data_IF_108374442398
#
_entry.id   IF_108374442398
#
_cell.length_a   1.000
_cell.length_b   1.000
_cell.length_c   1.000
_cell.angle_alpha   90.00
_cell.angle_beta   90.00
_cell.angle_gamma   90.00
#
_symmetry.space_group_name_H-M   'P 1'
#
loop_
_entity.id
_entity.type
_entity.pdbx_description
1 polymer ?
#
# COMPACT_ATOMS: atom_id res chain seq x y z
N UNK A 1 -10.05 40.90 -44.13
CA UNK A 1 -9.31 39.79 -44.32
C UNK A 1 -9.20 39.41 -42.76
N UNK A 2 -10.46 38.72 -41.89
CA UNK A 2 -10.17 38.10 -40.61
C UNK A 2 -9.55 36.95 -40.72
N UNK A 3 -8.19 36.76 -40.16
CA UNK A 3 -8.01 35.42 -39.56
C UNK A 3 -8.76 35.04 -38.36
N UNK A 4 -8.83 33.36 -39.14
CA UNK A 4 -9.89 32.74 -37.76
C UNK A 4 -8.65 31.61 -37.13
N UNK A 5 -8.70 31.88 -35.82
CA UNK A 5 -7.94 30.93 -35.39
C UNK A 5 -8.75 30.07 -34.33
N UNK A 6 -9.15 28.79 -34.59
CA UNK A 6 -9.84 27.86 -33.91
C UNK A 6 -9.17 27.80 -32.40
N UNK A 7 -9.80 27.36 -31.29
CA UNK A 7 -9.69 27.50 -30.15
C UNK A 7 -9.49 26.15 -30.05
N UNK A 8 -8.83 25.60 -29.53
CA UNK A 8 -8.41 23.90 -29.28
C UNK A 8 -8.80 23.30 -28.07
N UNK A 9 -10.32 22.63 -28.23
CA UNK A 9 -10.68 22.05 -27.72
C UNK A 9 -9.94 21.00 -25.99
N UNK A 10 -10.40 21.71 -25.21
CA UNK A 10 -9.73 20.90 -24.27
C UNK A 10 -10.31 19.95 -23.75
N UNK A 11 -10.01 18.65 -23.91
CA UNK A 11 -10.88 16.97 -23.56
C UNK A 11 -10.69 17.56 -21.65
N UNK A 12 -11.39 17.72 -21.41
CA UNK A 12 -11.68 17.58 -19.92
C UNK A 12 -11.93 15.79 -19.70
N UNK A 13 -11.03 15.55 -19.87
CA UNK A 13 -10.75 13.85 -19.09
C UNK A 13 -11.85 13.60 -17.98
N UNK A 14 -13.20 13.12 -17.77
CA UNK A 14 -13.57 13.68 -16.12
C UNK A 14 -13.04 12.27 -15.38
N UNK A 15 -11.76 12.55 -15.30
CA UNK A 15 -10.90 11.63 -14.50
C UNK A 15 -11.75 11.11 -13.21
N UNK A 16 -12.87 10.48 -13.07
CA UNK A 16 -13.40 9.49 -11.88
C UNK A 16 -11.99 9.09 -10.91
N UNK A 17 -11.21 9.95 -10.10
CA UNK A 17 -11.11 9.29 -8.71
C UNK A 17 -11.34 8.53 -8.27
N UNK A 18 -10.63 7.43 -8.85
CA UNK A 18 -10.94 5.71 -8.34
C UNK A 18 -10.25 5.93 -6.61
N UNK A 19 -11.08 6.14 -5.83
CA UNK A 19 -10.56 6.16 -4.56
C UNK A 19 -10.21 5.87 -3.36
N UNK A 20 -10.70 4.26 -4.08
CA UNK A 20 -9.95 2.73 -3.72
C UNK A 20 -8.81 2.80 -4.90
N UNK A 21 -7.18 2.99 -3.93
CA UNK A 21 -6.22 2.46 -4.45
C UNK A 21 -6.07 1.14 -5.38
N UNK A 22 -6.82 1.59 -6.50
CA UNK A 22 -7.03 0.21 -7.16
C UNK A 22 -6.31 0.34 -8.41
N UNK A 23 -5.26 0.14 -8.92
CA UNK A 23 -5.57 -0.28 -10.76
C UNK A 23 -6.56 -0.93 -10.95
N UNK A 24 -7.69 -0.20 -12.07
CA UNK A 24 -8.58 -0.76 -12.47
C UNK A 24 -8.63 -2.36 -12.62
N UNK A 25 -8.71 -2.90 -11.96
CA UNK A 25 -8.41 -4.76 -12.05
C UNK A 25 -9.73 -4.84 -12.66
N UNK A 26 -11.35 -4.23 -13.15
CA UNK A 26 -11.59 -5.19 -13.93
C UNK A 26 -11.50 -5.06 -15.31
N UNK A 27 -10.48 -4.11 -15.63
CA UNK A 27 -10.02 -4.21 -16.68
C UNK A 27 -9.06 -5.37 -17.22
N UNK A 28 -8.32 -6.17 -16.27
CA UNK A 28 -7.41 -7.33 -16.29
C UNK A 28 -8.39 -8.48 -16.70
N UNK A 29 -7.87 -9.06 -18.01
CA UNK A 29 -8.52 -10.45 -18.56
C UNK A 29 -7.63 -11.57 -18.69
N UNK A 30 -8.31 -12.61 -18.56
CA UNK A 30 -7.50 -13.74 -18.01
C UNK A 30 -6.82 -14.18 -20.02
N UNK A 31 -6.35 -13.48 -20.86
CA UNK A 31 -5.66 -13.56 -21.77
C UNK A 31 -4.04 -12.69 -21.43
N UNK A 32 -3.55 -12.24 -20.56
CA UNK A 32 -2.24 -12.24 -19.74
C UNK A 32 -1.93 -13.35 -18.96
N UNK A 33 -0.70 -14.11 -18.98
CA UNK A 33 -0.79 -15.24 -18.09
C UNK A 33 0.64 -14.98 -17.59
N UNK A 34 1.62 -16.58 -16.95
CA UNK A 34 2.93 -16.91 -16.66
C UNK A 34 3.93 -16.06 -17.80
N UNK A 35 3.81 -16.58 -18.93
CA UNK A 35 4.43 -16.20 -20.21
C UNK A 35 4.45 -14.61 -20.00
N UNK A 36 3.68 -13.96 -20.42
CA UNK A 36 3.71 -12.47 -20.49
C UNK A 36 4.78 -11.84 -19.35
N UNK A 37 4.52 -12.48 -18.32
CA UNK A 37 5.21 -12.13 -17.29
C UNK A 37 6.58 -12.37 -17.18
N UNK A 38 7.02 -13.56 -17.48
CA UNK A 38 8.18 -14.59 -17.56
C UNK A 38 8.69 -13.11 -18.71
N UNK A 39 8.03 -13.22 -19.98
CA UNK A 39 8.62 -12.28 -20.89
C UNK A 39 8.92 -10.52 -20.48
N UNK A 40 8.53 -10.19 -19.74
CA UNK A 40 8.67 -8.49 -19.17
C UNK A 40 9.37 -8.75 -17.73
N UNK A 41 9.28 -9.61 -17.07
CA UNK A 41 11.08 -10.16 -16.18
C UNK A 41 12.32 -9.83 -16.78
N UNK A 42 11.94 -10.77 -18.03
CA UNK A 42 13.36 -10.78 -18.86
C UNK A 42 13.56 -9.73 -19.62
N UNK A 43 12.93 -8.73 -20.04
CA UNK A 43 13.29 -7.53 -20.95
C UNK A 43 13.09 -6.32 -19.75
N UNK A 44 13.25 -6.01 -18.42
CA UNK A 44 13.33 -5.35 -17.29
C UNK A 44 14.95 -5.49 -16.80
N UNK A 45 15.35 -7.39 -17.32
CA UNK A 45 16.81 -7.55 -17.03
C UNK A 45 17.32 -7.13 -18.36
N UNK A 46 16.76 -7.65 -19.07
CA UNK A 46 17.80 -6.80 -20.11
C UNK A 46 18.16 -5.31 -20.10
N UNK A 47 17.12 -4.83 -19.69
CA UNK A 47 17.30 -3.02 -19.34
C UNK A 47 17.63 -2.34 -18.13
N UNK A 48 18.40 -3.60 -17.23
CA UNK A 48 19.08 -3.48 -15.88
C UNK A 48 17.96 -3.04 -15.03
N UNK A 49 16.86 -2.42 -14.97
CA UNK A 49 16.07 -1.63 -14.29
C UNK A 49 16.06 -1.98 -12.83
N UNK A 50 15.78 -0.77 -11.78
CA UNK A 50 15.96 -1.32 -10.99
C UNK A 50 14.55 -2.04 -10.14
N UNK A 51 14.80 -2.55 -9.07
CA UNK A 51 13.36 -3.17 -8.55
C UNK A 51 12.70 -2.49 -7.84
N UNK A 52 11.38 -2.93 -7.52
CA UNK A 52 10.74 -2.89 -6.24
C UNK A 52 10.02 -4.11 -5.55
N UNK A 53 9.93 -4.56 -4.91
CA UNK A 53 9.33 -5.68 -4.48
C UNK A 53 7.89 -5.97 -3.90
N UNK A 54 6.96 -6.21 -3.78
CA UNK A 54 5.64 -6.15 -2.69
C UNK A 54 5.79 -7.62 -2.56
N UNK A 55 5.56 -7.87 -1.67
CA UNK A 55 5.27 -9.20 -0.81
C UNK A 55 3.62 -9.16 -0.39
N UNK A 56 2.67 -9.97 -0.35
CA UNK A 56 2.09 -10.06 0.41
C UNK A 56 1.62 -11.30 1.39
N UNK A 57 1.74 -11.01 2.52
CA UNK A 57 1.24 -12.24 3.58
C UNK A 57 -0.60 -12.25 3.53
N UNK A 58 -0.42 -13.22 3.62
CA UNK A 58 -2.38 -13.58 4.17
C UNK A 58 -2.93 -13.36 5.22
N UNK A 59 -4.36 -13.23 5.09
CA UNK A 59 -4.82 -12.77 6.81
C UNK A 59 -5.13 -14.22 7.41
N UNK A 60 -5.35 -15.38 6.82
CA UNK A 60 -5.33 -16.73 7.89
C UNK A 60 -3.98 -16.76 7.93
N UNK A 61 -3.94 -17.89 9.02
CA UNK A 61 -2.53 -18.56 10.00
C UNK A 61 -1.93 -19.17 8.44
N UNK A 62 -0.96 -18.74 8.10
CA UNK A 62 0.35 -19.02 6.34
C UNK A 62 0.52 -20.38 7.06
N UNK A 63 0.23 -21.09 6.73
CA UNK A 63 1.03 -22.73 7.35
C UNK A 63 2.16 -23.15 6.29
N UNK A 64 2.51 -23.69 6.48
CA UNK A 64 3.81 -24.40 5.76
C UNK A 64 3.83 -24.10 4.18
N UNK A 65 2.62 -24.70 3.75
CA UNK A 65 2.22 -24.92 2.87
C UNK A 65 2.74 -23.72 1.96
N UNK A 66 1.83 -22.35 2.20
CA UNK A 66 2.44 -21.12 1.51
C UNK A 66 3.27 -20.46 1.69
N UNK A 67 4.00 -20.71 2.88
CA UNK A 67 5.77 -20.12 2.52
C UNK A 67 6.48 -21.27 1.76
N UNK A 68 6.25 -22.38 1.69
CA UNK A 68 6.62 -23.20 0.40
C UNK A 68 6.58 -22.73 -0.48
N UNK A 69 5.57 -22.18 -1.06
CA UNK A 69 4.65 -21.63 -2.81
C UNK A 69 5.25 -20.30 -3.04
N UNK A 70 5.35 -19.60 -1.90
CA UNK A 70 6.26 -18.75 -1.56
C UNK A 70 7.52 -18.55 -2.35
N UNK A 71 8.55 -19.13 -1.25
CA UNK A 71 9.50 -19.44 -1.46
C UNK A 71 10.01 -20.27 -3.22
N UNK A 72 8.90 -20.87 -3.70
CA UNK A 72 9.15 -21.65 -5.19
C UNK A 72 9.06 -20.60 -5.96
N UNK A 73 8.02 -19.19 -5.97
CA UNK A 73 7.68 -18.10 -6.37
C UNK A 73 8.97 -17.28 -6.92
N UNK A 74 9.45 -16.81 -5.49
CA UNK A 74 10.64 -16.22 -5.14
C UNK A 74 11.75 -16.85 -6.33
N UNK A 75 11.68 -18.29 -6.22
CA UNK A 75 12.68 -19.39 -7.30
C UNK A 75 12.90 -18.84 -8.10
N UNK A 76 11.18 -19.07 -8.60
CA UNK A 76 10.82 -18.94 -10.48
C UNK A 76 11.40 -17.87 -10.98
N UNK A 77 10.84 -16.68 -9.83
CA UNK A 77 10.90 -15.22 -10.42
C UNK A 77 12.09 -14.66 -10.58
N UNK A 78 13.14 -15.36 -9.56
CA UNK A 78 14.41 -14.94 -9.45
C UNK A 78 15.51 -15.62 -10.33
N UNK A 79 15.08 -16.83 -10.76
CA UNK A 79 15.70 -16.76 -11.96
C UNK A 79 15.49 -16.18 -13.48
N UNK A 80 14.93 -15.01 -13.49
CA UNK A 80 14.73 -14.33 -14.44
C UNK A 80 15.10 -12.85 -14.62
N UNK A 81 15.58 -12.85 -13.40
CA UNK A 81 16.20 -11.44 -13.15
C UNK A 81 17.48 -11.21 -13.12
N UNK A 82 18.34 -10.29 -13.15
CA UNK A 82 19.95 -9.92 -13.05
C UNK A 82 20.68 -9.90 -11.67
N UNK A 83 21.51 -10.57 -11.49
CA UNK A 83 21.94 -10.64 -10.13
C UNK A 83 23.00 -9.03 -9.67
N UNK A 84 22.49 -8.28 -11.25
CA UNK A 84 22.93 -6.30 -11.05
C UNK A 84 22.04 -5.62 -11.01
N UNK A 85 20.90 -6.44 -10.76
CA UNK A 85 19.72 -5.16 -11.20
C UNK A 85 18.90 -5.08 -9.38
N UNK A 86 19.18 -3.67 -8.66
CA UNK A 86 19.40 -3.33 -7.45
C UNK A 86 17.86 -3.36 -6.77
N UNK A 87 17.55 -3.75 -5.84
CA UNK A 87 15.76 -4.18 -4.91
C UNK A 87 16.11 -2.63 -4.03
N UNK A 88 15.77 -1.63 -4.36
CA UNK A 88 15.49 -0.06 -3.83
C UNK A 88 14.69 -0.25 -3.22
N UNK A 89 13.38 -1.01 -3.52
CA UNK A 89 12.06 -1.14 -2.53
C UNK A 89 11.61 -2.33 -2.17
N UNK A 90 11.34 -2.56 -0.70
CA UNK A 90 10.97 -4.00 -0.51
C UNK A 90 9.48 -3.54 0.28
N UNK A 91 8.13 -4.00 0.38
CA UNK A 91 7.44 -3.82 1.22
C UNK A 91 6.96 -5.84 1.37
N UNK A 92 7.11 -5.98 2.93
CA UNK A 92 6.02 -6.89 3.08
C UNK A 92 4.67 -6.93 3.96
N UNK A 93 3.76 -7.12 3.09
CA UNK A 93 2.45 -6.05 3.48
C UNK A 93 1.30 -7.46 3.52
N UNK A 94 0.37 -6.94 4.74
CA UNK A 94 -0.78 -8.18 5.11
C UNK A 94 -0.76 -7.90 6.54
N UNK A 95 -1.23 -9.16 7.31
CA UNK A 95 -0.61 -9.68 8.32
C UNK A 95 0.89 -9.61 8.57
N UNK A 96 1.07 -9.38 9.82
CA UNK A 96 2.14 -9.41 10.01
C UNK A 96 3.15 -11.00 10.26
N UNK A 97 3.96 -12.00 9.66
CA UNK A 97 4.17 -12.98 10.10
C UNK A 97 4.99 -12.73 11.38
N UNK A 98 4.90 -14.26 12.24
CA UNK A 98 6.39 -14.25 12.91
C UNK A 98 7.51 -13.67 12.57
N UNK A 99 8.75 -13.28 13.46
CA UNK A 99 10.03 -13.25 13.30
C UNK A 99 10.60 -14.41 12.34
N UNK A 100 10.53 -15.38 12.58
CA UNK A 100 11.18 -16.30 12.72
C UNK A 100 10.84 -16.43 10.87
N UNK A 101 9.42 -16.36 10.81
CA UNK A 101 9.13 -16.18 8.96
C UNK A 101 9.61 -15.45 8.21
N UNK A 102 9.71 -13.98 9.29
CA UNK A 102 10.48 -13.40 8.11
C UNK A 102 11.59 -13.61 8.43
N UNK A 103 12.83 -14.08 9.00
CA UNK A 103 13.88 -14.09 8.46
C UNK A 103 13.96 -14.98 7.75
N UNK A 104 13.53 -16.12 7.73
CA UNK A 104 13.35 -17.35 7.09
C UNK A 104 13.16 -17.01 5.05
N UNK A 105 12.23 -16.02 5.19
CA UNK A 105 11.55 -15.15 3.66
C UNK A 105 12.68 -14.49 3.22
N UNK A 106 12.70 -13.38 4.16
CA UNK A 106 14.31 -12.89 3.80
C UNK A 106 15.70 -13.62 3.18
N UNK A 107 15.97 -14.16 3.71
CA UNK A 107 17.22 -15.68 3.83
C UNK A 107 17.09 -15.94 1.97
N UNK A 108 15.53 -16.22 1.57
CA UNK A 108 15.04 -16.61 0.35
C UNK A 108 15.39 -15.36 -0.53
N UNK A 109 14.58 -14.23 -0.11
CA UNK A 109 14.78 -12.93 -0.75
C UNK A 109 16.25 -12.62 -0.98
N UNK A 110 17.50 -12.56 -0.36
CA UNK A 110 18.74 -12.25 -0.49
C UNK A 110 19.46 -13.17 -1.14
N UNK A 111 19.30 -14.52 -1.11
CA UNK A 111 19.47 -15.38 -1.88
C UNK A 111 19.51 -15.34 -3.56
N UNK A 112 18.01 -14.58 -3.76
CA UNK A 112 17.71 -14.32 -5.24
C UNK A 112 17.91 -12.96 -6.17
N UNK A 113 18.03 -11.69 -4.85
CA UNK A 113 17.95 -10.69 -5.02
C UNK A 113 18.75 -9.71 -4.65
N UNK A 114 19.04 -8.45 -5.46
CA UNK A 114 20.32 -7.72 -5.04
C UNK A 114 20.22 -6.39 -4.17
N UNK A 115 19.43 -6.91 -2.51
CA UNK A 115 18.96 -5.76 -1.80
C UNK A 115 20.40 -4.77 -1.76
N UNK A 116 19.99 -3.44 -1.68
CA UNK A 116 21.13 -2.31 -1.49
C UNK A 116 20.94 -2.50 0.17
N UNK A 117 22.01 -1.68 0.55
CA UNK A 117 22.38 -1.92 2.09
C UNK A 117 21.04 -0.98 2.54
N UNK A 118 20.94 -1.05 4.04
CA UNK A 118 19.65 -0.77 4.76
C UNK A 118 19.38 0.85 4.99
N UNK A 119 20.42 1.80 4.42
CA UNK A 119 20.92 2.88 4.28
C UNK A 119 20.25 3.65 2.92
N UNK A 120 20.14 3.06 1.78
CA UNK A 120 19.72 3.34 0.50
C UNK A 120 18.88 2.90 0.07
N UNK A 121 18.26 1.41 0.50
CA UNK A 121 17.14 0.53 0.27
C UNK A 121 16.28 1.03 1.16
N UNK A 122 14.69 1.50 0.59
CA UNK A 122 13.60 1.79 1.33
C UNK A 122 12.65 0.45 1.27
N UNK A 123 12.68 -0.45 3.32
CA UNK A 123 12.53 -1.44 3.07
C UNK A 123 11.55 -1.61 4.43
N UNK A 124 9.94 -1.69 4.31
CA UNK A 124 8.87 -1.38 4.75
C UNK A 124 8.08 -2.63 5.42
N UNK A 125 7.39 -2.15 6.64
CA UNK A 125 6.51 -3.83 7.06
C UNK A 125 5.30 -2.96 7.51
N UNK A 126 4.48 -4.02 6.94
CA UNK A 126 2.76 -4.02 7.27
C UNK A 126 2.90 -4.89 9.20
N UNK A 127 2.21 -3.89 10.11
CA UNK A 127 2.92 -4.13 11.78
C UNK A 127 1.62 -4.33 12.25
N UNK A 128 0.85 -5.54 12.93
CA UNK A 128 0.03 -5.62 14.25
C UNK A 128 0.17 -5.08 15.40
N UNK A 129 -0.15 -4.37 16.03
CA UNK A 129 0.42 -3.43 17.00
C UNK A 129 0.12 -4.79 18.28
N UNK A 130 -0.98 -5.67 18.22
CA UNK A 130 -1.25 -6.71 19.07
C UNK A 130 -0.34 -7.72 19.01
N UNK A 131 0.08 -7.95 17.95
CA UNK A 131 1.16 -9.02 17.91
C UNK A 131 2.83 -8.76 17.81
N UNK A 132 3.13 -7.34 17.75
CA UNK A 132 4.28 -6.92 17.44
C UNK A 132 5.02 -6.37 18.74
N UNK A 133 6.14 -6.77 19.45
CA UNK A 133 6.53 -6.09 20.38
C UNK A 133 8.04 -4.81 19.94
N UNK A 134 8.42 -4.76 21.51
CA UNK A 134 9.40 -4.08 21.47
C UNK A 134 10.75 -4.66 20.42
N UNK A 135 10.91 -5.97 21.24
CA UNK A 135 11.83 -6.85 21.20
C UNK A 135 12.05 -7.19 18.84
N UNK A 136 10.49 -7.67 19.00
CA UNK A 136 10.53 -7.89 17.60
C UNK A 136 11.11 -6.00 16.60
N UNK A 137 10.31 -5.29 17.09
CA UNK A 137 11.04 -4.07 15.87
C UNK A 137 12.85 -4.01 16.02
N UNK A 138 13.22 -4.28 17.12
CA UNK A 138 14.81 -4.79 16.64
C UNK A 138 14.76 -5.43 15.80
N UNK A 139 14.62 -7.01 15.86
CA UNK A 139 15.19 -7.52 15.16
C UNK A 139 14.32 -7.22 13.81
N UNK A 140 13.67 -6.66 13.76
CA UNK A 140 13.06 -6.22 12.06
C UNK A 140 13.88 -5.32 11.83
N UNK A 141 14.57 -4.77 12.66
CA UNK A 141 15.54 -3.39 11.79
C UNK A 141 17.00 -4.16 11.47
N UNK A 142 17.36 -5.18 12.70
CA UNK A 142 18.56 -5.92 11.97
C UNK A 142 18.06 -6.72 10.93
N UNK A 143 17.13 -7.00 10.29
CA UNK A 143 16.64 -7.77 9.12
C UNK A 143 16.37 -6.49 7.90
N UNK A 144 17.07 -5.05 8.58
CA UNK A 144 16.63 -3.86 7.41
C UNK A 144 16.09 -3.65 7.14
N UNK A 145 14.66 -3.32 7.82
CA UNK A 145 13.48 -2.87 7.44
C UNK A 145 13.91 -1.24 8.35
N UNK A 146 13.51 -0.30 7.59
CA UNK A 146 13.46 0.95 7.82
C UNK A 146 12.08 2.12 7.55
N UNK A 147 11.00 1.22 7.45
CA UNK A 147 9.79 2.31 7.47
C UNK A 147 9.01 0.98 7.93
N UNK A 148 8.14 1.32 9.17
CA UNK A 148 6.97 0.59 10.17
C UNK A 148 5.51 1.58 9.30
N UNK A 149 4.41 0.71 9.28
CA UNK A 149 3.16 0.86 8.86
C UNK A 149 2.36 0.40 9.70
N UNK A 150 1.97 0.72 10.76
CA UNK A 150 1.42 0.37 12.05
C UNK A 150 -0.09 0.88 11.86
N UNK A 151 -0.83 -0.84 11.60
CA UNK A 151 -2.25 -1.13 11.40
C UNK A 151 -3.04 -0.83 12.39
N UNK A 152 -4.81 0.00 12.00
CA UNK A 152 -5.86 -0.08 12.76
C UNK A 152 -6.06 -1.25 13.57
N UNK A 153 -6.00 -1.11 15.03
CA UNK A 153 -6.50 -2.91 15.50
C UNK A 153 -7.68 -3.08 15.94
N UNK A 154 -8.68 -2.51 15.18
CA UNK A 154 -10.03 -2.32 14.85
C UNK A 154 -10.51 -2.57 14.01
N UNK A 155 -9.69 -2.99 12.99
CA UNK A 155 -10.07 -3.44 11.69
C UNK A 155 -10.99 -5.47 11.42
N UNK A 156 -10.91 -5.35 12.86
CA UNK A 156 -11.41 -6.78 12.81
C UNK A 156 -13.09 -6.83 13.12
N UNK A 157 -13.51 -7.44 12.90
CA UNK A 157 -15.11 -7.76 12.97
C UNK A 157 -15.77 -7.20 14.37
N UNK A 158 -16.87 -6.84 14.06
CA UNK A 158 -17.36 -5.36 15.40
C UNK A 158 -17.58 -6.53 16.76
N UNK A 159 -17.36 -5.90 17.67
CA UNK A 159 -17.49 -6.17 18.82
C UNK A 159 -16.39 -5.55 19.76
N UNK A 160 -16.53 -5.87 21.27
CA UNK A 160 -16.27 -5.18 22.63
C UNK A 160 -14.81 -5.25 22.16
N UNK A 161 -14.12 -6.00 21.95
CA UNK A 161 -12.51 -6.64 21.87
C UNK A 161 -12.10 -5.39 20.94
N UNK A 162 -12.67 -5.09 19.71
CA UNK A 162 -12.45 -3.60 18.49
C UNK A 162 -12.51 -2.89 19.30
N UNK A 163 -13.41 -2.57 20.27
CA UNK A 163 -13.96 -0.92 20.63
C UNK A 163 -12.78 -0.35 21.94
N UNK A 164 -12.27 -1.95 22.63
CA UNK A 164 -11.28 -1.64 23.55
C UNK A 164 -10.02 -1.75 23.20
N UNK A 165 -9.76 -2.29 21.81
CA UNK A 165 -8.59 -2.27 21.30
C UNK A 165 -8.26 -1.04 20.31
N UNK A 166 -9.07 -0.22 20.05
CA UNK A 166 -9.15 1.36 19.57
C UNK A 166 -9.22 2.01 20.45
N UNK A 167 -9.38 2.06 21.37
CA UNK A 167 -9.45 3.22 22.75
C UNK A 167 -8.31 2.74 23.26
N UNK A 168 -6.91 1.81 23.20
CA UNK A 168 -6.11 1.71 24.03
C UNK A 168 -5.11 2.38 23.40
N UNK A 169 -4.35 3.15 23.51
CA UNK A 169 -2.90 3.44 22.64
C UNK A 169 -2.01 2.71 22.87
N UNK A 170 -1.82 2.34 23.96
CA UNK A 170 -0.45 2.04 24.55
C UNK A 170 0.50 1.30 23.65
N UNK A 171 -0.38 -0.07 22.97
CA UNK A 171 0.52 -0.67 21.87
C UNK A 171 1.03 -0.42 20.29
N UNK A 172 0.12 1.02 20.34
CA UNK A 172 0.95 1.82 19.17
C UNK A 172 1.74 2.92 19.44
N UNK A 173 2.01 3.30 20.97
CA UNK A 173 3.03 4.06 21.21
C UNK A 173 4.33 3.42 21.50
N UNK A 174 3.98 2.29 22.30
CA UNK A 174 5.58 1.43 22.15
C UNK A 174 6.36 1.34 20.97
N UNK A 175 5.06 0.66 20.21
CA UNK A 175 5.62 0.14 18.50
C UNK A 175 6.56 2.15 18.26
N UNK A 176 5.79 3.10 18.12
CA UNK A 176 6.10 4.38 17.74
C UNK A 176 7.61 4.44 18.39
N UNK A 177 7.76 4.01 19.62
CA UNK A 177 8.99 4.36 20.70
C UNK A 177 10.14 3.72 20.67
N UNK A 178 9.81 2.46 20.09
CA UNK A 178 10.98 1.67 19.51
C UNK A 178 11.35 1.67 17.82
N UNK A 179 10.19 1.68 17.00
CA UNK A 179 10.58 2.29 15.78
C UNK A 179 11.28 4.07 15.52
N UNK A 180 11.52 4.49 16.41
CA UNK A 180 12.38 5.84 16.76
C UNK A 180 13.57 5.51 17.36
N UNK A 181 13.51 4.41 18.60
CA UNK A 181 14.96 3.63 18.89
C UNK A 181 15.64 2.97 18.24
N UNK A 182 15.40 2.56 17.31
CA UNK A 182 16.05 1.36 16.49
C UNK A 182 16.51 2.44 15.05
N UNK A 183 15.93 3.78 14.89
CA UNK A 183 16.28 4.56 14.13
C UNK A 183 15.52 3.71 12.73
N UNK A 184 14.08 3.70 12.81
CA UNK A 184 13.23 3.44 11.69
C UNK A 184 13.49 5.12 10.87
N UNK A 185 13.55 5.35 9.83
CA UNK A 185 13.30 6.24 8.76
C UNK A 185 11.89 6.84 8.62
N UNK A 186 11.32 6.28 8.29
CA UNK A 186 9.33 6.57 9.12
C UNK A 186 8.86 5.93 9.83
N UNK A 187 7.26 5.94 10.46
CA UNK A 187 6.61 5.38 11.20
C UNK A 187 4.89 5.93 10.28
N UNK A 188 4.22 4.74 9.73
CA UNK A 188 3.03 5.55 9.10
C UNK A 188 1.85 4.97 10.42
N UNK A 189 1.20 5.54 10.45
CA UNK A 189 0.01 5.17 11.50
C UNK A 189 -1.83 5.11 10.41
N UNK A 190 -2.29 3.53 10.21
CA UNK A 190 -2.98 3.91 9.55
C UNK A 190 -4.75 4.53 10.92
N UNK A 191 -5.61 4.89 10.02
CA UNK A 191 -6.55 5.32 11.04
C UNK A 191 -8.28 5.30 10.63
N UNK A 192 -8.72 4.16 10.58
CA UNK A 192 -10.06 3.99 9.70
C UNK A 192 -11.48 4.57 10.66
N UNK A 193 -12.09 5.14 10.04
CA UNK A 193 -13.45 5.58 10.35
C UNK A 193 -14.77 5.27 9.52
N UNK A 194 -15.74 5.14 10.46
CA UNK A 194 -16.76 4.87 9.95
C UNK A 194 -17.82 3.83 10.59
N UNK A 195 -16.73 2.74 11.34
CA UNK A 195 -17.83 1.55 11.85
C UNK A 195 -18.81 1.95 12.82
N UNK A 196 -20.01 1.26 12.89
CA UNK A 196 -21.05 1.17 13.75
C UNK A 196 -20.94 1.80 14.90
N UNK A 197 -20.19 1.37 15.99
CA UNK A 197 -19.92 1.90 17.14
C UNK A 197 -18.90 3.44 17.30
N UNK A 198 -18.48 4.09 16.43
CA UNK A 198 -17.33 5.32 16.24
C UNK A 198 -18.53 6.68 16.40
N UNK A 199 -18.40 7.38 17.37
CA UNK A 199 -19.11 8.96 16.94
C UNK A 199 -18.07 9.36 16.80
N UNK A 200 -18.73 10.87 16.37
CA UNK A 200 -17.51 11.94 15.83
C UNK A 200 -16.42 12.32 17.11
N UNK A 201 -16.84 11.98 18.36
CA UNK A 201 -16.46 12.38 19.42
C UNK A 201 -15.29 11.32 19.65
N UNK A 202 -15.78 9.88 19.44
CA UNK A 202 -14.47 9.13 20.18
C UNK A 202 -13.35 8.44 18.57
N UNK A 203 -13.87 9.27 17.73
CA UNK A 203 -13.15 9.32 15.92
C UNK A 203 -12.07 10.75 16.68
N UNK A 204 -11.94 12.01 16.92
CA UNK A 204 -11.61 13.20 17.55
C UNK A 204 -10.45 12.48 18.98
N UNK A 205 -11.19 11.77 19.57
CA UNK A 205 -10.14 11.41 20.62
C UNK A 205 -9.04 10.39 20.75
N UNK A 206 -9.23 10.00 19.62
CA UNK A 206 -8.32 8.82 19.05
C UNK A 206 -7.61 9.34 18.16
N UNK A 207 -7.81 10.22 16.89
CA UNK A 207 -7.05 11.59 15.89
C UNK A 207 -6.05 11.98 17.26
N UNK A 208 -6.66 13.00 18.12
CA UNK A 208 -5.81 13.17 18.80
C UNK A 208 -4.90 12.82 19.77
N UNK A 209 -4.77 11.26 20.39
CA UNK A 209 -3.54 10.67 20.67
C UNK A 209 -2.75 10.24 19.78
N UNK A 210 -3.27 9.63 18.81
CA UNK A 210 -2.48 9.54 17.40
C UNK A 210 -1.30 10.50 17.03
N UNK A 211 -2.07 11.77 17.09
CA UNK A 211 -1.58 12.87 16.66
C UNK A 211 0.05 13.41 17.85
N UNK A 212 -0.71 13.34 19.28
CA UNK A 212 0.14 13.13 20.00
C UNK A 212 1.84 12.65 20.18
N UNK A 213 1.53 10.86 19.19
CA UNK A 213 2.59 10.24 18.89
C UNK A 213 3.54 10.88 17.60
N UNK A 214 2.85 11.99 17.19
CA UNK A 214 3.98 12.36 15.96
C UNK A 214 4.54 11.17 15.00
N UNK A 215 3.70 10.41 14.51
CA UNK A 215 4.09 10.07 13.30
C UNK A 215 4.49 10.75 12.14
N UNK A 216 5.48 10.01 11.18
CA UNK A 216 5.50 10.65 10.19
C UNK A 216 4.60 10.85 9.21
N UNK A 217 3.69 9.61 9.01
CA UNK A 217 2.39 9.67 7.97
C UNK A 217 1.33 9.34 9.02
N UNK A 218 0.42 9.73 8.43
CA UNK A 218 -1.23 9.04 9.03
C UNK A 218 -2.24 8.94 7.81
N UNK A 219 -2.40 7.85 7.85
CA UNK A 219 -3.62 7.09 6.25
C UNK A 219 -4.75 7.07 6.77
N UNK A 220 -5.30 7.89 6.77
CA UNK A 220 -7.15 8.04 7.38
C UNK A 220 -8.09 7.48 6.09
N UNK A 221 -8.80 6.69 6.12
CA UNK A 221 -9.71 5.71 5.28
C UNK A 221 -11.23 5.47 5.87
N UNK A 222 -11.94 5.18 5.06
CA UNK A 222 -13.78 5.06 5.34
C UNK A 222 -13.50 3.57 5.13
N UNK A 223 -13.89 2.90 6.48
CA UNK A 223 -13.96 1.05 6.34
C UNK A 223 -15.25 0.53 5.27
N UNK A 224 -15.93 1.39 4.52
CA UNK A 224 -16.80 1.32 3.36
C UNK A 224 -15.94 0.90 2.26
N UNK A 225 -14.44 1.54 2.17
CA UNK A 225 -13.63 1.53 1.37
C UNK A 225 -12.38 1.45 1.70
N UNK A 226 -11.87 0.45 2.13
CA UNK A 226 -10.47 0.32 2.94
C UNK A 226 -9.35 -0.10 2.08
N UNK A 227 -7.95 0.27 2.51
CA UNK A 227 -7.26 -0.27 1.61
C UNK A 227 -6.76 -1.92 1.58
N UNK A 228 -6.18 -2.19 0.58
CA UNK A 228 -5.89 -3.30 0.22
C UNK A 228 -5.41 -4.63 1.36
N UNK A 229 -4.41 -3.68 2.46
CA UNK A 229 -4.14 -4.29 3.64
C UNK A 229 -5.10 -5.09 4.59
N UNK A 230 -6.44 -4.40 4.20
CA UNK A 230 -7.81 -4.59 5.09
C UNK A 230 -9.06 -5.09 4.43
N UNK A 231 -8.58 -5.61 2.85
CA UNK A 231 -9.38 -6.52 2.37
C UNK A 231 -10.02 -7.94 2.94
N UNK A 232 -11.30 -8.00 3.11
CA UNK A 232 -11.70 -9.80 3.69
C UNK A 232 -11.43 -9.27 5.27
N UNK A 233 -11.33 -8.15 5.99
CA UNK A 233 -11.59 -7.77 7.07
C UNK A 233 -12.55 -6.53 7.30
N UNK A 234 -13.18 -6.07 6.65
CA UNK A 234 -14.44 -5.16 6.26
C UNK A 234 -15.78 -4.79 7.38
N UNK A 235 -15.30 -4.35 8.28
CA UNK A 235 -16.88 -4.10 8.80
C UNK A 235 -18.51 -4.14 7.68
N UNK A 236 -19.36 -4.85 8.68
CA UNK A 236 -20.50 -5.11 7.90
C UNK A 236 -21.57 -4.14 8.04
N UNK A 237 -21.33 -3.66 9.74
CA UNK A 237 -22.33 -2.24 10.19
C UNK A 237 -21.62 -0.94 10.09
N UNK A 238 -22.21 0.32 10.04
CA UNK A 238 -21.84 1.41 9.54
C UNK A 238 -22.22 2.19 10.83
N UNK A 239 -21.49 3.51 10.91
CA UNK A 239 -22.19 4.78 11.76
C UNK A 239 -22.85 5.59 10.30
N UNK A 240 -23.59 6.08 11.07
CA UNK A 240 -24.68 7.06 9.98
C UNK A 240 -23.74 7.76 8.93
N UNK A 241 -23.92 8.43 7.66
CA UNK A 241 -23.62 8.94 6.44
C UNK A 241 -22.96 10.55 7.05
N UNK A 242 -24.09 11.01 7.92
CA UNK A 242 -23.69 12.42 8.75
C UNK A 242 -22.15 12.38 9.32
N UNK A 243 -22.12 11.17 10.34
CA UNK A 243 -21.00 11.28 11.36
C UNK A 243 -19.86 10.89 10.50
N UNK A 244 -19.84 9.74 9.51
CA UNK A 244 -18.55 9.78 8.55
C UNK A 244 -18.33 10.98 8.14
N UNK A 245 -19.22 12.13 7.75
CA UNK A 245 -18.78 13.62 7.16
C UNK A 245 -18.23 14.05 8.02
N UNK A 246 -18.51 14.40 9.18
CA UNK A 246 -18.19 14.65 10.76
C UNK A 246 -16.75 14.43 10.50
N UNK A 247 -16.64 12.79 10.82
CA UNK A 247 -15.24 12.12 11.59
C UNK A 247 -14.28 12.66 9.95
N UNK A 248 -14.48 12.15 8.52
CA UNK A 248 -13.50 12.97 7.99
C UNK A 248 -13.06 14.48 7.70
N UNK A 249 -14.39 15.00 8.25
CA UNK A 249 -13.95 16.89 7.90
C UNK A 249 -13.03 17.00 8.66
N UNK A 250 -13.25 16.44 10.66
CA UNK A 250 -12.41 16.58 11.73
C UNK A 250 -11.26 15.95 11.54
N UNK A 251 -11.01 14.99 10.82
CA UNK A 251 -9.91 14.41 10.78
C UNK A 251 -9.14 15.31 9.46
N UNK A 252 -9.21 15.78 8.67
CA UNK A 252 -8.26 16.93 7.70
C UNK A 252 -8.14 17.95 8.42
N UNK A 253 -9.15 18.59 9.37
CA UNK A 253 -8.90 19.99 10.07
C UNK A 253 -7.52 19.35 10.63
N UNK A 254 -7.90 19.01 12.02
CA UNK A 254 -6.77 18.11 12.87
C UNK A 254 -5.35 17.89 12.41
N UNK A 255 -5.28 17.06 11.70
CA UNK A 255 -4.17 17.07 10.75
C UNK A 255 -3.37 17.73 10.40
N UNK A 256 -4.40 18.71 9.15
CA UNK A 256 -3.70 20.43 9.04
C UNK A 256 -3.48 21.21 9.68
N UNK A 257 -3.93 20.87 10.93
CA UNK A 257 -3.59 22.20 12.56
C UNK A 257 -2.43 21.39 13.10
N UNK A 258 -2.28 20.23 13.04
CA UNK A 258 -1.28 19.60 13.50
C UNK A 258 0.30 19.29 12.34
N UNK A 259 0.33 20.17 11.61
CA UNK A 259 1.11 19.72 10.52
C UNK A 259 1.55 18.95 9.43
N UNK A 260 0.66 18.36 9.45
CA UNK A 260 0.40 17.05 8.26
C UNK A 260 -0.01 17.48 7.20
N UNK A 261 0.58 17.32 5.62
CA UNK A 261 0.07 17.51 4.58
C UNK A 261 -0.74 16.88 3.69
N UNK A 262 -1.92 16.98 3.39
CA UNK A 262 -2.39 16.16 2.49
C UNK A 262 -1.74 15.67 0.98
N UNK A 263 -1.29 14.42 0.62
CA UNK A 263 -0.63 13.27 -0.33
C UNK A 263 -1.61 13.45 -1.36
N UNK A 264 -2.86 12.56 -0.81
CA UNK A 264 -3.99 12.23 -1.73
C UNK A 264 -4.18 11.18 -1.23
N UNK A 265 -5.47 10.23 -1.58
CA UNK A 265 -5.79 8.99 -1.19
C UNK A 265 -5.85 8.44 0.66
N UNK A 266 -5.80 9.64 0.92
CA UNK A 266 -6.40 9.10 2.62
C UNK A 266 -4.87 9.70 3.20
N UNK A 267 -3.54 9.39 2.71
CA UNK A 267 -2.64 9.79 3.37
C UNK A 267 -2.33 11.30 3.61
N UNK A 268 -1.33 11.39 4.58
CA UNK A 268 -1.03 12.54 5.11
C UNK A 268 0.34 12.66 5.72
N UNK A 269 1.16 13.39 5.79
CA UNK A 269 2.69 13.29 5.66
C UNK A 269 2.95 14.87 6.46
N UNK A 270 4.03 14.28 7.57
CA UNK A 270 4.85 15.84 7.62
C UNK A 270 5.31 16.15 6.75
N UNK A 271 6.01 17.39 6.99
CA UNK A 271 6.59 18.77 5.89
C UNK A 271 7.64 18.36 5.41
N UNK A 272 8.66 17.31 6.28
CA UNK A 272 10.08 16.69 5.84
C UNK A 272 10.41 15.30 5.36
N UNK A 273 8.59 14.84 4.98
CA UNK A 273 9.10 13.65 4.06
C UNK A 273 8.75 13.80 3.32
N UNK A 274 9.35 12.59 3.26
CA UNK A 274 9.85 12.09 1.56
C UNK A 274 8.90 12.30 0.40
N UNK A 275 7.50 11.62 0.61
CA UNK A 275 6.66 11.76 -0.24
C UNK A 275 5.92 13.35 -0.24
N UNK A 276 6.34 13.70 0.82
CA UNK A 276 5.85 15.23 0.58
C UNK A 276 6.40 16.09 -0.17
N UNK A 277 7.83 16.26 0.15
CA UNK A 277 8.55 16.64 -1.03
C UNK A 277 8.84 16.35 -2.28
N UNK A 278 8.47 15.13 -2.78
CA UNK A 278 8.25 14.28 -4.02
C UNK A 278 7.29 15.09 -4.58
N UNK A 279 6.07 15.12 -3.62
CA UNK A 279 5.01 15.77 -4.53
C UNK A 279 5.27 17.38 -4.85
N UNK A 280 5.92 17.85 -3.85
CA UNK A 280 6.24 19.64 -4.21
C UNK A 280 6.90 19.69 -5.32
N UNK A 281 8.16 18.34 -5.86
CA UNK A 281 8.96 18.41 -6.78
C UNK A 281 8.61 17.46 -8.34
N UNK A 282 7.26 17.35 -8.40
CA UNK A 282 6.85 16.90 -9.37
C UNK A 282 7.51 15.14 -9.60
N UNK A 283 7.64 14.84 -8.66
CA UNK A 283 8.47 13.25 -8.48
C UNK A 283 7.63 12.50 -8.04
N UNK A 284 6.50 12.61 -7.50
CA UNK A 284 5.46 11.53 -6.88
C UNK A 284 5.29 10.70 -7.50
N UNK A 285 5.44 9.37 -7.69
CA UNK A 285 4.39 8.73 -8.56
C UNK A 285 3.37 7.57 -7.83
N UNK A 286 2.90 7.16 -8.49
CA UNK A 286 1.33 5.88 -8.17
C UNK A 286 1.71 4.36 -8.50
N UNK A 287 2.04 3.67 -8.07
CA UNK A 287 1.79 1.94 -8.45
C UNK A 287 0.40 1.48 -7.88
N UNK A 288 -0.13 0.42 -8.27
CA UNK A 288 -1.28 -0.75 -8.10
C UNK A 288 -1.37 -0.48 -6.42
N UNK A 289 -1.01 -0.26 -5.17
CA UNK A 289 -0.79 -0.24 -4.27
C UNK A 289 -0.91 1.35 -3.43
N UNK A 290 -0.40 2.46 -4.24
CA UNK A 290 -0.60 3.57 -3.68
C UNK A 290 0.84 4.73 -3.70
N UNK A 291 1.13 5.93 -3.49
CA UNK A 291 2.09 6.66 -3.36
C UNK A 291 3.46 5.85 -3.36
N UNK A 292 4.18 5.87 -4.74
CA UNK A 292 5.53 5.77 -4.14
C UNK A 292 6.99 6.63 -4.59
N UNK A 293 7.79 6.70 -3.75
CA UNK A 293 9.35 7.29 -4.84
C UNK A 293 9.52 6.24 -5.88
N UNK A 294 9.38 5.18 -5.88
CA UNK A 294 10.22 3.88 -7.04
C UNK A 294 9.89 4.05 -7.81
N UNK A 295 8.66 4.85 -8.63
CA UNK A 295 7.79 4.85 -9.63
C UNK A 295 8.64 4.49 -11.16
N UNK A 296 9.99 4.75 -11.11
CA UNK A 296 10.75 4.53 -12.69
C UNK A 296 11.44 2.96 -11.87
N UNK A 297 11.30 2.35 -11.10
CA UNK A 297 11.40 0.90 -10.80
C UNK A 297 10.21 0.07 -11.80
N UNK A 298 10.64 -1.62 -11.63
CA UNK A 298 9.70 -2.31 -12.18
C UNK A 298 8.90 -3.16 -11.00
N UNK A 299 7.65 -3.11 -10.30
CA UNK A 299 7.46 -3.46 -9.53
C UNK A 299 6.65 -5.23 -9.50
N UNK A 300 7.04 -6.06 -8.88
CA UNK A 300 7.24 -7.06 -9.04
C UNK A 300 6.03 -7.40 -7.34
N UNK A 301 4.90 -8.07 -7.69
CA UNK A 301 4.38 -9.16 -7.05
C UNK A 301 4.78 -10.19 -6.82
N UNK A 302 4.35 -10.47 -5.50
CA UNK A 302 4.57 -12.11 -4.58
C UNK A 302 3.45 -11.94 -3.88
N UNK A 303 3.31 -13.58 -4.02
CA UNK A 303 2.18 -13.93 -2.77
C UNK A 303 0.68 -14.29 -3.74
N UNK A 304 -0.34 -14.40 -2.62
CA UNK A 304 -1.87 -14.50 -2.95
C UNK A 304 -2.17 -13.24 -3.42
N UNK A 305 -3.02 -12.96 -4.72
CA UNK A 305 -3.68 -11.62 -5.59
C UNK A 305 -2.51 -10.73 -5.88
N UNK A 306 -1.22 -10.90 -5.76
CA UNK A 306 0.16 -9.88 -5.68
C UNK A 306 -0.63 -9.33 -7.11
N UNK A 307 -0.13 -7.75 -7.24
CA UNK A 307 0.09 -7.41 -8.22
C UNK A 307 1.83 -6.86 -9.02
N UNK A 308 2.09 -7.50 -10.59
CA UNK A 308 3.23 -6.72 -10.86
C UNK A 308 2.92 -5.87 -11.76
N UNK A 309 3.54 -4.76 -11.83
CA UNK A 309 3.71 -3.72 -12.97
C UNK A 309 5.18 -3.81 -13.31
N UNK A 310 5.12 -4.14 -14.55
CA UNK A 310 6.88 -4.34 -15.28
C UNK A 310 6.50 -3.83 -16.51
N UNK A 311 7.41 -2.61 -16.83
CA UNK A 311 6.85 -1.64 -17.87
C UNK A 311 5.37 -1.55 -18.72
N UNK A 312 5.20 -2.05 -19.40
CA UNK A 312 3.60 -1.92 -20.06
C UNK A 312 2.53 -3.30 -19.31
N UNK A 313 3.43 -4.08 -18.51
CA UNK A 313 2.70 -5.01 -18.11
C UNK A 313 1.72 -5.18 -16.48
N UNK A 314 0.67 -5.12 -16.06
CA UNK A 314 0.07 -4.87 -15.30
C UNK A 314 -0.40 -6.57 -15.20
N UNK A 315 0.37 -7.54 -14.16
CA UNK A 315 -0.29 -9.00 -14.28
C UNK A 315 -0.34 -9.02 -12.80
N UNK A 316 -1.55 -10.44 -12.91
CA UNK A 316 -2.02 -10.55 -11.05
C UNK A 316 -1.87 -11.91 -11.04
N UNK A 317 -1.19 -12.71 -9.56
CA UNK A 317 -1.66 -13.58 -9.11
C UNK A 317 -3.16 -13.98 -8.66
N UNK A 318 -3.31 -15.89 -8.37
CA UNK A 318 -4.43 -15.79 -8.14
C UNK A 318 -4.73 -15.33 -6.80
N UNK A 319 -5.64 -14.85 -6.32
CA UNK A 319 -6.65 -14.56 -5.22
C UNK A 319 -6.70 -15.82 -4.56
N UNK A 320 -7.31 -16.84 -4.98
CA UNK A 320 -7.58 -18.76 -4.42
C UNK A 320 -6.19 -19.37 -4.02
N UNK A 321 -6.26 -19.41 -2.57
CA UNK A 321 -5.08 -19.97 -1.93
C UNK A 321 -4.38 -21.35 -2.61
N UNK A 322 -5.69 -22.19 -2.96
CA UNK A 322 -5.51 -23.87 -3.17
C UNK A 322 -4.92 -24.14 -5.03
N UNK A 323 -5.71 -22.55 -5.70
CA UNK A 323 -4.42 -22.88 -6.91
C UNK A 323 -3.61 -21.92 -6.99
N UNK A 324 -2.71 -20.97 -6.26
CA UNK A 324 -1.76 -20.32 -6.38
C UNK A 324 -0.67 -21.83 -5.67
N UNK A 325 -1.09 -22.12 -4.79
CA UNK A 325 0.25 -23.47 -4.49
C UNK A 325 -0.13 -24.72 -5.25
N UNK A 326 -1.18 -24.79 -5.97
CA UNK A 326 -0.94 -25.83 -6.76
C UNK A 326 -0.08 -25.95 -8.35
N UNK A 327 -0.16 -24.31 -8.28
CA UNK A 327 0.50 -23.62 -9.90
C UNK A 327 1.86 -23.77 -9.29
N UNK A 328 2.18 -23.20 -8.09
CA UNK A 328 3.93 -23.09 -7.76
C UNK A 328 4.12 -24.79 -7.24
N UNK A 329 3.68 -25.69 -6.77
CA UNK A 329 4.02 -26.97 -6.69
C UNK A 329 4.45 -27.51 -8.05
N UNK A 330 3.86 -27.23 -9.36
CA UNK A 330 4.15 -27.64 -10.79
C UNK A 330 5.23 -26.83 -11.30
N UNK A 331 5.89 -25.81 -10.50
CA UNK A 331 7.09 -25.04 -11.17
C UNK A 331 6.47 -24.06 -12.12
N UNK A 332 4.88 -23.41 -11.96
CA UNK A 332 4.37 -22.82 -12.69
C UNK A 332 4.02 -21.42 -11.97
N UNK A 333 4.25 -20.61 -12.80
CA UNK A 333 4.07 -18.95 -11.87
C UNK A 333 2.48 -18.83 -11.51
N UNK A 334 1.65 -18.12 -10.59
CA UNK A 334 0.53 -18.32 -10.18
C UNK A 334 -0.35 -17.26 -10.95
N UNK A 335 0.06 -16.43 -12.03
CA UNK A 335 -0.25 -15.31 -12.58
C UNK A 335 -1.57 -15.62 -13.63
N UNK A 336 -2.68 -15.34 -13.19
CA UNK A 336 -4.34 -15.85 -13.53
C UNK A 336 -4.54 -14.80 -14.61
N UNK A 337 -4.29 -13.27 -14.23
CA UNK A 337 -5.06 -12.12 -15.08
C UNK A 337 -3.80 -10.78 -15.36
N UNK A 338 -4.24 -10.23 -16.15
CA UNK A 338 -3.73 -8.85 -16.43
C UNK A 338 -4.30 -8.09 -17.31
N UNK A 339 -3.44 -7.39 -17.67
CA UNK A 339 -3.50 -6.02 -18.98
C UNK A 339 -2.36 -5.32 -19.56
N UNK A 340 -1.90 -5.40 -20.73
CA UNK A 340 -0.88 -4.47 -21.40
C UNK A 340 -1.55 -3.01 -21.56
N UNK A 341 -0.82 -1.98 -20.90
CA UNK A 341 -0.84 -0.30 -21.47
C UNK A 341 -0.21 -0.18 -22.60
N UNK A 342 -1.28 0.69 -23.64
CA UNK A 342 -0.89 0.74 -24.92
C UNK A 342 0.63 1.93 -24.95
N UNK A 343 0.88 2.67 -24.03
CA UNK A 343 2.09 3.21 -23.66
C UNK A 343 2.44 3.06 -22.27
N UNK A 344 3.96 2.96 -21.75
CA UNK A 344 4.88 2.96 -20.19
C UNK A 344 3.55 3.59 -19.36
N UNK A 345 2.93 3.08 -18.56
CA UNK A 345 1.87 3.64 -17.99
C UNK A 345 1.75 5.13 -17.47
N UNK A 346 0.69 5.56 -17.47
CA UNK A 346 0.68 7.49 -16.97
C UNK A 346 0.89 6.91 -15.30
N UNK A 347 0.68 6.12 -14.97
CA UNK A 347 1.05 5.83 -12.93
C UNK A 347 2.37 5.54 -13.26
N UNK A 348 3.41 5.18 -14.15
CA UNK A 348 5.22 6.13 -14.01
C UNK A 348 4.96 7.56 -14.73
N UNK A 349 3.88 7.87 -15.22
CA UNK A 349 4.12 9.17 -14.82
C UNK A 349 4.00 10.03 -13.37
N UNK A 350 4.86 11.52 -12.71
CA UNK A 350 4.60 11.60 -11.63
C UNK A 350 3.21 12.50 -11.91
N UNK A 351 2.57 12.39 -10.15
CA UNK A 351 1.26 13.18 -10.13
C UNK A 351 2.06 14.33 -10.15
N UNK A 352 1.27 15.42 -11.34
CA UNK A 352 2.08 16.47 -11.81
C UNK A 352 1.17 17.22 -11.70
N UNK A 353 -0.20 16.89 -10.98
CA UNK A 353 -1.51 17.97 -10.23
C UNK A 353 -1.41 18.06 -9.09
N UNK A 354 -1.52 19.16 -7.84
CA UNK A 354 -1.96 18.92 -6.58
C UNK A 354 -3.17 18.02 -6.43
N UNK A 355 -3.05 16.97 -5.57
CA UNK A 355 -4.16 16.22 -5.14
C UNK A 355 -4.95 17.30 -4.01
N UNK A 356 -6.19 18.58 -4.78
CA UNK A 356 -6.65 19.31 -4.03
C UNK A 356 -7.49 18.55 -2.82
N UNK A 357 -7.21 18.61 -1.80
CA UNK A 357 -8.11 17.95 -0.43
C UNK A 357 -9.55 18.69 -0.85
N UNK A 358 -10.64 17.43 -0.84
CA UNK A 358 -11.80 18.27 -0.97
C UNK A 358 -12.17 19.09 -0.27
N UNK A 359 -12.11 20.68 -0.28
CA UNK A 359 -12.58 21.41 1.10
C UNK A 359 -13.08 22.42 -0.62
N UNK A 360 -14.04 21.91 -0.96
CA UNK A 360 -15.67 22.73 -1.48
C UNK A 360 -16.46 22.25 -0.71
N UNK A 361 -17.01 22.48 0.64
CA UNK A 361 -18.35 22.28 1.05
C UNK A 361 -19.11 23.60 0.27
N UNK A 362 -19.67 22.74 -1.09
CA UNK A 362 -20.54 23.16 -1.95
C UNK A 362 -21.60 21.69 -2.26
N UNK A 363 -22.79 21.78 -0.93
CA UNK A 363 -23.79 20.79 -1.02
C UNK A 363 -24.67 21.21 -2.57
N UNK A 364 -24.14 20.22 -3.30
CA UNK A 364 -25.17 19.53 -4.25
C UNK A 364 -24.79 18.46 -5.29
N UNK A 365 -23.21 18.29 -5.06
CA UNK A 365 -22.72 16.76 -6.56
C UNK A 365 -22.67 15.39 -6.40
N UNK A 366 -23.15 15.30 -4.86
CA UNK A 366 -23.01 13.93 -3.99
C UNK A 366 -24.09 12.83 -4.41
N UNK A 367 -24.91 13.32 -5.15
CA UNK A 367 -26.39 12.78 -5.35
C UNK A 367 -26.77 11.86 -6.37
N UNK A 368 -26.08 12.00 -7.54
CA UNK A 368 -26.17 11.21 -8.56
C UNK A 368 -25.58 9.57 -9.12
N UNK A 369 -25.24 9.14 -8.06
CA UNK A 369 -24.53 7.97 -8.71
C UNK A 369 -24.60 6.80 -7.45
N UNK A 370 -26.22 6.71 -6.97
CA UNK A 370 -26.94 5.81 -6.47
C UNK A 370 -27.19 4.44 -7.26
N UNK A 371 -26.56 3.58 -7.20
CA UNK A 371 -27.22 2.13 -7.46
C UNK A 371 -26.12 0.98 -6.51
#
# INVERSE_FOLDING_TARGET
>A
MRSHLHPTRFRQDQGVLDLACQTDTRRFHAGVGSLDLLRALRDSRQRQRPLALNLHWPASDAGAEYLQGLTQEIQLIGCQLGPRQPVEHFHLRGTTPTIEQVCTLLEHLHSRFNFLDHDRGDYRIDLDPWHTDWATMGLLRDQGFNHASIGVPDANRDGPLSQARYQDPAPIESLVDAARTFGFRSVNIDLGYGHAWQTPASFEQKLASLIALEPDRLQLFDYAQPPVRYLGRQSQAFCSAADKRAMRRSGFEHLAAAGYHYIGLGQFARTDDDLKQAQERGRLSRNCEGFTLHGYCDHIGFGLGAISQIDTLCAQNTPDAREYCAQLSNGQLATCCGRFHETADPARLYVTEPLTAPVSANDEVIDRDGV
#
